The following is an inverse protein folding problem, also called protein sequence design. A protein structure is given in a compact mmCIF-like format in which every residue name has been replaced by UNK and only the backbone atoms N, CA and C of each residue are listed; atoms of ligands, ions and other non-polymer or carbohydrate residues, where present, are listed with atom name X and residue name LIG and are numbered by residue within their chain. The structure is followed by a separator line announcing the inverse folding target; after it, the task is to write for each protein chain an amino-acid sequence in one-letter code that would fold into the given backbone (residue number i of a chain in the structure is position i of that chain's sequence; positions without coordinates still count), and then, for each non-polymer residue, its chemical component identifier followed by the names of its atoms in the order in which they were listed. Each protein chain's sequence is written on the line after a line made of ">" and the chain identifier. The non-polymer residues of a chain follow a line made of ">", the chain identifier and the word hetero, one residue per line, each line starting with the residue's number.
data_IF_809055945404
#
_entry.id   IF_809055945404
#
_cell.length_a   1.000
_cell.length_b   1.000
_cell.length_c   1.000
_cell.angle_alpha   90.00
_cell.angle_beta   90.00
_cell.angle_gamma   90.00
#
_symmetry.space_group_name_H-M   'P 1'
#
loop_
_entity.id
_entity.type
_entity.pdbx_description
1 polymer ?
#
# COMPACT_ATOMS: atom_id res chain seq x y z
N UNK A 1 -21.76 5.44 27.57
CA UNK A 1 -21.33 5.57 26.06
C UNK A 1 -22.14 4.72 25.34
N UNK A 2 -22.94 4.78 24.54
CA UNK A 2 -23.95 3.69 23.48
C UNK A 2 -23.38 3.01 22.58
N UNK A 3 -23.84 1.52 22.96
CA UNK A 3 -22.53 0.28 22.11
C UNK A 3 -22.64 1.05 20.69
N UNK A 4 -23.86 1.29 20.18
CA UNK A 4 -23.57 1.75 18.67
C UNK A 4 -22.62 2.77 18.14
N UNK A 5 -22.27 3.64 18.88
CA UNK A 5 -21.57 4.56 18.59
C UNK A 5 -19.87 4.39 18.52
N UNK A 6 -19.42 3.34 19.55
CA UNK A 6 -18.10 2.48 19.55
C UNK A 6 -17.72 1.90 17.83
N UNK A 7 -18.88 1.22 18.20
CA UNK A 7 -19.04 0.33 16.62
C UNK A 7 -19.14 1.26 15.48
N UNK A 8 -19.60 2.50 15.72
CA UNK A 8 -19.49 3.50 14.23
C UNK A 8 -18.08 3.82 14.24
N UNK A 9 -17.75 3.82 15.12
CA UNK A 9 -15.80 4.59 15.09
C UNK A 9 -14.74 3.22 14.82
N UNK A 10 -15.56 2.14 15.18
CA UNK A 10 -14.59 0.98 14.49
C UNK A 10 -14.60 1.09 13.27
N UNK A 11 -15.86 1.45 12.49
CA UNK A 11 -16.49 1.35 10.92
C UNK A 11 -16.15 2.34 10.35
N UNK A 12 -15.83 3.35 10.88
CA UNK A 12 -14.89 4.31 10.55
C UNK A 12 -13.13 3.92 9.88
N UNK A 13 -12.63 3.64 10.96
CA UNK A 13 -11.41 3.20 11.26
C UNK A 13 -11.23 2.22 10.30
N UNK A 14 -11.61 0.65 9.87
CA UNK A 14 -11.28 0.21 9.35
C UNK A 14 -12.06 0.55 7.92
N UNK A 15 -13.14 1.59 7.59
CA UNK A 15 -13.18 1.91 6.16
C UNK A 15 -12.01 3.06 5.63
N UNK A 16 -11.40 4.13 6.89
CA UNK A 16 -10.48 4.50 6.40
C UNK A 16 -8.63 4.01 5.54
N UNK A 17 -8.60 3.11 6.72
CA UNK A 17 -7.48 1.87 6.40
C UNK A 17 -7.62 0.97 5.00
N UNK A 18 -9.12 0.91 4.69
CA UNK A 18 -9.20 -0.26 3.62
C UNK A 18 -9.33 0.66 2.27
N UNK A 19 -9.91 2.02 2.45
CA UNK A 19 -9.51 3.08 1.48
C UNK A 19 -7.96 3.44 1.42
N UNK A 20 -6.95 3.73 2.16
CA UNK A 20 -5.80 4.09 2.35
C UNK A 20 -5.46 2.96 1.35
N UNK A 21 -5.23 1.22 1.72
CA UNK A 21 -4.99 0.51 1.21
C UNK A 21 -5.30 0.33 -0.25
N UNK A 22 -6.31 0.58 -0.89
CA UNK A 22 -6.95 0.88 -2.10
C UNK A 22 -6.47 1.82 -2.94
N UNK A 23 -6.46 2.72 -2.18
CA UNK A 23 -5.37 4.21 -2.94
C UNK A 23 -4.49 3.38 -3.11
N UNK A 24 -3.31 3.41 -2.42
CA UNK A 24 -2.28 2.97 -2.30
C UNK A 24 -1.48 1.86 -3.51
N UNK A 25 -2.82 0.90 -2.96
CA UNK A 25 -2.27 -0.47 -4.06
C UNK A 25 -2.99 -0.03 -5.88
N UNK A 26 -3.82 0.41 -5.73
CA UNK A 26 -4.21 0.67 -7.25
C UNK A 26 -4.22 2.46 -7.80
N UNK A 27 -3.36 3.52 -6.74
CA UNK A 27 -3.25 5.06 -7.71
C UNK A 27 -2.10 4.36 -7.34
N UNK A 28 -0.97 4.44 -6.25
CA UNK A 28 0.03 4.97 -5.46
C UNK A 28 1.36 4.40 -6.44
N UNK A 29 1.03 2.69 -6.46
CA UNK A 29 2.19 1.57 -6.75
C UNK A 29 2.38 1.67 -8.25
N UNK A 30 1.16 1.78 -9.10
CA UNK A 30 0.82 1.91 -10.43
C UNK A 30 1.83 2.76 -11.07
N UNK A 31 1.67 4.05 -10.20
CA UNK A 31 2.18 5.59 -10.94
C UNK A 31 3.30 5.47 -10.60
N UNK A 32 4.52 4.76 -10.13
CA UNK A 32 5.63 4.48 -9.58
C UNK A 32 6.27 3.62 -9.97
N UNK A 33 7.54 4.04 -9.91
CA UNK A 33 9.13 2.52 -11.22
C UNK A 33 8.85 1.07 -9.81
N UNK A 34 8.56 -0.22 -10.38
CA UNK A 34 8.31 -0.97 -9.32
C UNK A 34 9.32 -1.06 -8.59
N UNK A 35 10.62 -0.54 -8.08
CA UNK A 35 11.67 0.07 -7.52
C UNK A 35 11.11 1.04 -6.17
N UNK A 36 10.74 1.96 -6.92
CA UNK A 36 10.08 3.27 -6.09
C UNK A 36 8.75 2.87 -5.30
N UNK A 37 8.02 2.38 -5.87
CA UNK A 37 6.70 0.81 -5.30
C UNK A 37 6.98 0.54 -3.84
N UNK A 38 8.33 -0.27 -4.29
CA UNK A 38 8.90 -1.15 -3.35
C UNK A 38 9.14 -0.37 -2.00
N UNK A 39 9.96 0.89 -2.25
CA UNK A 39 10.55 1.79 -1.18
C UNK A 39 9.08 2.49 -0.23
N UNK A 40 8.58 2.59 -1.35
CA UNK A 40 7.50 3.64 -0.56
C UNK A 40 6.36 2.28 0.83
N UNK A 41 5.96 1.38 0.46
CA UNK A 41 6.02 0.43 1.61
C UNK A 41 6.66 0.04 2.49
N UNK A 42 7.92 1.04 2.79
CA UNK A 42 8.14 1.23 4.43
C UNK A 42 7.55 2.15 4.85
N UNK A 43 6.84 3.64 3.84
CA UNK A 43 6.59 4.37 4.56
C UNK A 43 5.47 4.08 5.59
N UNK A 44 4.42 3.19 5.05
CA UNK A 44 3.10 2.63 6.04
C UNK A 44 3.93 2.80 7.52
N UNK A 45 5.37 3.10 7.89
CA UNK A 45 5.55 2.72 9.24
C UNK A 45 5.58 4.12 10.04
N UNK A 46 5.22 5.05 9.19
CA UNK A 46 5.30 6.19 9.51
C UNK A 46 4.34 6.45 11.21
N UNK A 47 2.98 6.22 10.96
CA UNK A 47 2.69 6.47 12.24
C UNK A 47 2.86 5.99 13.42
N UNK A 48 3.17 4.45 13.34
CA UNK A 48 3.66 3.85 14.33
C UNK A 48 4.87 4.13 14.99
N UNK A 49 6.20 4.68 14.32
CA UNK A 49 6.96 5.33 14.46
C UNK A 49 6.54 6.47 15.32
N UNK A 50 5.93 7.40 15.09
CA UNK A 50 5.63 8.78 15.66
C UNK A 50 4.95 8.40 17.12
N UNK A 51 4.09 7.47 17.05
CA UNK A 51 3.61 6.81 18.56
C UNK A 51 4.44 6.37 18.78
N UNK A 52 5.18 5.77 18.51
CA UNK A 52 6.17 4.94 19.45
C UNK A 52 7.07 5.86 20.17
N UNK A 53 7.69 6.87 19.32
CA UNK A 53 8.83 7.70 19.79
C UNK A 53 8.19 8.45 20.96
N UNK A 54 6.76 8.93 21.23
CA UNK A 54 5.84 9.87 22.14
C UNK A 54 5.61 8.81 23.10
N UNK A 55 5.17 7.58 22.99
CA UNK A 55 5.12 6.85 24.13
C UNK A 55 6.38 6.13 25.22
N UNK A 56 5.62 5.75 26.11
CA UNK A 56 6.36 5.41 27.05
C UNK A 56 7.33 4.22 27.00
N UNK A 57 8.52 3.73 27.10
CA UNK A 57 9.19 2.99 26.84
C UNK A 57 9.45 1.91 28.23
N UNK A 58 8.86 0.75 28.67
CA UNK A 58 8.50 -0.07 29.51
C UNK A 58 10.19 -0.62 29.78
N UNK A 59 11.09 -0.19 29.38
CA UNK A 59 12.43 -1.08 29.73
C UNK A 59 12.78 -0.02 29.83
N UNK A 60 13.55 0.86 31.40
CA UNK A 60 14.18 2.07 31.58
C UNK A 60 15.10 2.16 31.03
N UNK A 61 16.57 1.31 31.38
CA UNK A 61 17.62 1.10 30.95
C UNK A 61 18.06 1.53 29.33
N UNK A 62 17.13 1.02 28.24
CA UNK A 62 17.61 1.01 27.11
C UNK A 62 16.60 2.20 26.64
N UNK A 63 15.21 3.19 27.26
CA UNK A 63 14.50 3.56 26.48
C UNK A 63 14.60 4.87 26.13
N UNK A 64 15.96 5.29 26.14
CA UNK A 64 16.37 6.76 25.60
C UNK A 64 17.16 6.23 24.32
N UNK A 65 17.85 4.68 23.91
CA UNK A 65 18.04 4.31 22.61
C UNK A 65 17.21 3.89 21.94
N UNK A 66 16.10 3.46 22.29
CA UNK A 66 15.13 3.04 21.69
C UNK A 66 14.17 3.95 21.06
N UNK A 67 14.11 5.50 21.74
CA UNK A 67 13.54 6.45 21.13
C UNK A 67 14.27 7.78 20.64
N UNK A 68 15.65 7.44 20.53
CA UNK A 68 16.78 7.72 19.61
C UNK A 68 16.39 6.83 17.82
N UNK A 69 16.21 5.81 18.14
CA UNK A 69 16.18 4.97 17.18
C UNK A 69 14.93 5.11 16.32
N UNK A 70 13.93 5.51 16.63
CA UNK A 70 12.22 5.42 16.95
C UNK A 70 12.38 7.36 16.04
N UNK A 71 13.23 8.25 16.76
CA UNK A 71 12.75 9.53 16.08
C UNK A 71 13.74 9.46 14.87
N UNK A 72 14.63 8.74 14.89
CA UNK A 72 15.66 8.65 13.89
C UNK A 72 14.99 8.12 12.56
N UNK A 73 14.07 7.13 13.05
CA UNK A 73 12.97 6.42 11.83
C UNK A 73 12.59 7.34 11.56
N UNK A 74 11.63 8.47 11.98
CA UNK A 74 10.64 8.74 12.22
C UNK A 74 11.12 10.28 11.01
N UNK A 75 12.09 10.28 11.29
CA UNK A 75 12.84 11.54 10.22
C UNK A 75 13.14 11.31 9.39
N UNK A 76 13.99 9.91 9.03
CA UNK A 76 14.26 9.39 7.58
C UNK A 76 13.38 9.01 6.91
N UNK A 77 12.33 8.77 7.62
CA UNK A 77 10.56 8.08 6.65
C UNK A 77 10.07 9.78 6.22
N UNK A 78 10.46 10.83 7.11
CA UNK A 78 9.95 12.18 6.52
C UNK A 78 10.56 12.94 5.44
N UNK A 79 11.97 12.56 5.58
CA UNK A 79 12.93 12.91 4.61
C UNK A 79 12.77 11.86 3.17
N UNK A 80 12.56 10.88 3.31
CA UNK A 80 11.91 10.18 2.01
C UNK A 80 10.73 10.35 1.62
N UNK A 81 9.46 10.50 1.82
CA UNK A 81 8.05 11.43 1.66
C UNK A 81 8.68 12.24 1.19
N UNK A 82 9.64 13.60 1.48
CA UNK A 82 9.92 15.02 0.96
C UNK A 82 10.64 14.78 -0.22
N UNK A 83 11.58 14.03 -0.47
CA UNK A 83 12.42 13.42 -1.48
C UNK A 83 11.64 13.19 -2.38
N UNK A 84 10.67 11.92 -2.29
CA UNK A 84 10.14 11.39 -3.21
C UNK A 84 8.82 12.20 -3.85
N UNK A 85 8.03 13.11 -3.00
CA UNK A 85 7.19 14.35 -2.94
C UNK A 85 7.49 15.21 -4.43
N UNK A 86 9.41 15.70 -3.95
CA UNK A 86 9.96 16.51 -4.99
C UNK A 86 10.47 16.18 -5.87
N UNK A 87 10.69 14.61 -6.10
CA UNK A 87 11.42 13.97 -7.29
C UNK A 87 10.23 13.86 -8.16
N UNK A 88 9.14 13.25 -8.02
CA UNK A 88 7.84 13.40 -8.71
C UNK A 88 7.24 14.34 -9.05
N UNK A 89 7.22 15.37 -8.29
CA UNK A 89 6.82 17.38 -8.70
C UNK A 89 7.39 17.18 -9.93
N UNK A 90 8.97 17.65 -9.21
CA UNK A 90 9.78 17.91 -10.31
C UNK A 90 10.11 18.01 -11.17
N UNK A 91 10.51 16.59 -11.32
CA UNK A 91 10.95 15.50 -12.82
C UNK A 91 9.78 15.60 -13.95
N UNK A 92 8.84 14.81 -13.17
CA UNK A 92 7.88 14.43 -14.04
C UNK A 92 6.44 15.32 -13.51
N UNK A 93 6.71 16.21 -13.82
CA UNK A 93 5.56 17.22 -13.56
C UNK A 93 3.96 17.01 -13.65
N UNK A 94 4.03 15.56 -12.34
CA UNK A 94 3.16 14.92 -11.66
C UNK A 94 1.99 16.28 -11.06
N UNK A 95 0.86 16.00 -11.31
CA UNK A 95 -0.09 16.98 -10.72
C UNK A 95 -0.14 16.73 -9.23
N UNK A 96 0.01 17.88 -8.63
CA UNK A 96 -0.12 17.85 -7.01
C UNK A 96 -1.03 16.92 -6.02
N UNK A 97 -2.08 16.91 -7.07
CA UNK A 97 -3.17 16.03 -6.46
C UNK A 97 -2.43 14.72 -6.28
N UNK A 98 -1.50 14.07 -7.53
CA UNK A 98 -1.22 12.41 -7.27
C UNK A 98 -0.39 11.93 -6.17
N UNK A 99 1.12 13.11 -6.07
CA UNK A 99 1.78 13.73 -5.09
C UNK A 99 1.24 13.34 -3.44
N UNK A 100 -0.08 14.21 -3.62
CA UNK A 100 -0.39 14.44 -2.26
C UNK A 100 -1.12 12.72 -1.88
N UNK A 101 -1.80 12.33 -3.17
CA UNK A 101 -2.28 10.67 -3.03
C UNK A 101 -1.48 10.13 -1.93
N UNK A 102 -0.13 9.81 -2.99
CA UNK A 102 1.09 8.96 -2.38
C UNK A 102 0.85 9.13 -0.32
N UNK A 103 1.25 10.95 -0.26
CA UNK A 103 1.45 11.19 1.33
C UNK A 103 0.32 10.38 2.07
N UNK A 104 -1.32 11.12 1.80
CA UNK A 104 -2.28 10.48 2.46
C UNK A 104 -2.30 9.01 2.68
N UNK A 105 -2.14 8.10 1.51
CA UNK A 105 -2.85 6.57 1.72
C UNK A 105 -1.16 6.07 2.49
N UNK A 106 -0.28 7.02 2.80
CA UNK A 106 0.99 6.25 3.74
C UNK A 106 0.38 6.63 4.92
N UNK A 107 -0.31 7.68 5.59
CA UNK A 107 -0.66 7.60 6.62
C UNK A 107 -2.35 7.02 6.86
N UNK A 108 -2.83 6.83 6.06
CA UNK A 108 -4.51 6.44 6.43
C UNK A 108 -4.16 4.68 6.78
N UNK A 109 -3.31 4.45 6.02
CA UNK A 109 -2.96 2.27 5.89
C UNK A 109 -2.41 2.10 7.16
N UNK A 110 -1.57 2.99 8.37
CA UNK A 110 -1.55 2.53 9.38
C UNK A 110 -2.37 2.60 10.20
N UNK A 111 -3.60 3.66 10.28
CA UNK A 111 -4.25 4.19 11.07
C UNK A 111 -5.35 2.71 11.63
N UNK A 112 -5.36 1.59 11.16
CA UNK A 112 -5.97 0.14 11.73
C UNK A 112 -5.26 -0.27 13.47
N UNK A 113 -3.74 0.33 13.66
CA UNK A 113 -3.44 -0.29 14.21
C UNK A 113 -2.39 0.43 15.30
N UNK A 114 -2.78 2.17 15.00
CA UNK A 114 -2.30 3.37 15.58
C UNK A 114 -2.35 2.70 17.49
N UNK A 115 -3.87 2.01 17.68
CA UNK A 115 -3.89 1.58 18.98
C UNK A 115 -2.36 0.36 20.04
N UNK A 116 -2.08 -0.21 18.87
CA UNK A 116 -0.69 -1.02 19.59
C UNK A 116 0.14 -0.33 19.98
N UNK A 117 0.64 0.73 19.41
CA UNK A 117 1.52 1.64 19.80
C UNK A 117 1.44 2.94 20.66
N UNK A 118 0.20 2.40 21.41
CA UNK A 118 0.62 3.71 22.52
C UNK A 118 0.30 2.86 23.79
N UNK A 119 1.45 2.72 24.87
CA UNK A 119 1.82 2.30 26.04
C UNK A 119 1.55 3.13 27.00
N UNK A 120 -0.62 2.79 27.49
CA UNK A 120 -1.01 4.14 28.48
C UNK A 120 -0.76 3.06 30.24
N UNK A 121 0.18 1.98 30.20
CA UNK A 121 0.24 1.43 31.52
C UNK A 121 0.79 2.43 32.84
N UNK A 122 0.03 2.87 33.61
CA UNK A 122 0.71 3.62 34.78
C UNK A 122 0.25 5.58 34.54
N UNK A 123 -0.15 5.94 33.57
CA UNK A 123 -0.39 7.17 33.55
C UNK A 123 -1.54 7.78 35.11
N UNK A 124 -1.26 8.65 35.24
CA UNK A 124 -2.23 9.63 36.10
C UNK A 124 -2.89 10.59 35.72
N UNK A 125 -2.33 10.95 34.61
CA UNK A 125 -3.32 12.55 34.28
C UNK A 125 -4.65 11.92 32.91
N UNK A 126 -5.34 12.48 33.74
CA UNK A 126 -7.20 12.36 32.90
C UNK A 126 -6.75 12.31 31.49
N UNK A 127 -6.07 12.99 30.97
CA UNK A 127 -6.05 12.54 29.58
C UNK A 127 -6.06 11.11 28.68
N UNK A 128 -5.11 10.79 29.08
CA UNK A 128 -4.68 9.74 28.91
C UNK A 128 -5.08 8.35 29.53
N UNK A 129 -5.77 8.17 30.50
CA UNK A 129 -6.88 7.59 31.41
C UNK A 129 -7.76 7.25 30.17
N UNK A 130 -8.50 8.52 29.71
CA UNK A 130 -9.54 8.35 28.69
C UNK A 130 -9.57 7.85 27.42
N UNK A 131 -7.96 8.26 26.97
CA UNK A 131 -7.32 7.56 25.70
C UNK A 131 -7.10 5.68 26.10
N UNK A 132 -6.81 5.77 27.34
CA UNK A 132 -6.52 4.07 27.57
C UNK A 132 -7.79 3.48 27.60
N UNK A 133 -8.89 3.93 28.34
CA UNK A 133 -10.33 3.76 28.06
C UNK A 133 -10.56 3.42 26.73
N UNK A 134 -10.39 4.64 25.90
CA UNK A 134 -10.96 5.00 24.59
C UNK A 134 -10.69 3.30 23.93
N UNK A 135 -8.83 2.91 23.85
CA UNK A 135 -8.79 1.90 23.24
C UNK A 135 -8.65 1.02 23.43
N UNK A 136 -8.80 0.72 24.53
CA UNK A 136 -9.59 -0.74 25.66
C UNK A 136 -10.59 -1.16 25.13
N UNK A 137 -12.32 -0.04 24.84
CA UNK A 137 -13.26 0.02 24.31
C UNK A 137 -12.94 -0.59 23.02
N UNK A 138 -12.01 0.20 22.10
CA UNK A 138 -12.10 -0.68 20.38
C UNK A 138 -11.82 -1.55 20.30
N UNK A 139 -10.48 -1.95 21.18
CA UNK A 139 -10.09 -3.33 20.89
C UNK A 139 -10.88 -4.94 21.37
N UNK A 140 -11.95 -4.18 22.50
CA UNK A 140 -12.98 -5.46 22.29
C UNK A 140 -14.08 -5.58 21.60
N UNK A 141 -14.56 -4.26 21.08
CA UNK A 141 -15.49 -3.97 20.05
C UNK A 141 -14.84 -4.56 18.52
N UNK A 142 -13.61 -4.43 18.27
CA UNK A 142 -13.08 -5.18 17.09
C UNK A 142 -12.86 -6.81 17.09
N UNK A 143 -12.70 -7.03 18.16
CA UNK A 143 -12.23 -8.59 18.68
C UNK A 143 -14.03 -8.72 18.41
N UNK A 144 -15.42 -8.37 18.56
CA UNK A 144 -16.31 -8.86 18.58
C UNK A 144 -17.10 -8.79 17.04
N UNK A 145 -16.70 -8.00 16.28
CA UNK A 145 -17.29 -7.52 15.27
C UNK A 145 -15.60 -7.80 14.13
N UNK A 146 -15.12 -8.57 14.26
CA UNK A 146 -13.57 -9.09 13.42
C UNK A 146 -14.38 -9.77 12.25
N UNK A 147 -15.47 -10.38 12.40
CA UNK A 147 -16.16 -11.10 10.81
C UNK A 147 -16.65 -9.90 10.05
N UNK A 148 -17.18 -9.25 10.80
CA UNK A 148 -18.17 -7.74 9.63
C UNK A 148 -17.03 -7.23 9.55
N UNK A 149 -16.50 -6.58 10.22
CA UNK A 149 -15.10 -6.23 9.60
C UNK A 149 -14.23 -6.55 8.43
N UNK A 150 -14.07 -7.92 8.36
CA UNK A 150 -12.88 -8.65 7.26
C UNK A 150 -13.84 -8.60 6.38
N UNK A 151 -15.63 -8.59 6.64
CA UNK A 151 -16.51 -9.24 5.18
C UNK A 151 -16.48 -7.67 4.65
N UNK A 152 -16.29 -6.32 5.37
CA UNK A 152 -16.77 -4.98 4.77
C UNK A 152 -15.65 -4.63 4.03
N UNK A 153 -13.69 -5.24 4.52
CA UNK A 153 -12.60 -4.92 4.07
C UNK A 153 -12.76 -5.34 2.81
N UNK A 154 -13.10 -6.95 2.43
CA UNK A 154 -12.96 -7.29 1.12
C UNK A 154 -14.34 -6.80 0.27
N UNK A 155 -15.48 -6.22 0.94
CA UNK A 155 -16.14 -5.68 -0.06
C UNK A 155 -15.69 -4.31 -0.58
N UNK A 156 -14.64 -3.03 -0.02
CA UNK A 156 -14.11 -1.89 -0.04
C UNK A 156 -12.68 -2.71 -1.12
N UNK A 157 -12.18 -3.55 -1.42
CA UNK A 157 -11.27 -4.05 -2.05
C UNK A 157 -12.06 -4.33 -2.95
N UNK A 158 -12.90 -4.70 -2.83
CA UNK A 158 -13.59 -5.73 -5.07
C UNK A 158 -14.30 -4.43 -5.14
N UNK A 159 -14.75 -3.86 -4.25
CA UNK A 159 -15.84 -2.28 -5.18
C UNK A 159 -14.87 -1.32 -5.46
N UNK A 160 -13.80 -0.92 -4.98
CA UNK A 160 -12.86 -0.13 -5.43
C UNK A 160 -12.57 -0.02 -6.68
N UNK A 161 -11.39 -0.94 -7.28
CA UNK A 161 -11.69 -0.84 -8.47
C UNK A 161 -12.31 -0.68 -9.34
N UNK A 162 -13.76 -0.76 -9.57
CA UNK A 162 -14.97 -0.70 -10.00
C UNK A 162 -15.33 0.79 -10.40
N UNK A 163 -15.41 1.37 -8.56
CA UNK A 163 -15.62 2.52 -8.47
C UNK A 163 -14.49 3.70 -9.92
N UNK A 164 -13.21 3.33 -9.26
CA UNK A 164 -11.74 3.81 -9.87
C UNK A 164 -11.74 3.93 -11.32
N UNK A 165 -12.15 2.39 -12.31
CA UNK A 165 -11.72 2.60 -13.59
C UNK A 165 -13.30 2.30 -14.30
N UNK A 166 -14.54 1.79 -13.51
CA UNK A 166 -15.71 1.77 -14.23
C UNK A 166 -16.27 2.91 -13.81
N UNK A 167 -16.78 3.78 -13.34
CA UNK A 167 -17.63 5.03 -13.17
C UNK A 167 -17.51 5.79 -14.57
N UNK A 168 -15.62 6.37 -14.04
CA UNK A 168 -15.49 7.88 -14.98
C UNK A 168 -14.92 7.77 -16.30
N UNK A 169 -15.50 6.35 -16.77
CA UNK A 169 -15.24 5.92 -18.05
C UNK A 169 -16.62 5.98 -19.16
N UNK A 170 -16.35 6.90 -20.46
CA UNK A 170 -17.54 7.43 -21.35
C UNK A 170 -18.38 6.68 -21.01
N UNK A 171 -18.63 5.27 -21.35
CA UNK A 171 -19.95 4.78 -21.42
C UNK A 171 -20.51 4.12 -20.44
N UNK A 172 -19.98 4.23 -19.20
CA UNK A 172 -19.88 3.22 -18.27
C UNK A 172 -20.08 1.89 -17.93
N UNK A 173 -21.42 1.36 -17.77
CA UNK A 173 -21.73 -0.10 -17.92
C UNK A 173 -20.85 -0.36 -18.79
N UNK A 174 -20.66 -0.36 -19.75
CA UNK A 174 -19.30 -0.88 -20.87
C UNK A 174 -18.27 -1.13 -19.97
N UNK A 175 -17.41 -0.47 -19.72
CA UNK A 175 -16.51 -0.23 -19.36
C UNK A 175 -16.44 -1.87 -18.09
N UNK A 176 -17.58 -1.52 -17.29
CA UNK A 176 -17.77 -2.62 -16.17
C UNK A 176 -17.90 -4.07 -16.26
N UNK A 177 -18.56 -4.18 -17.78
CA UNK A 177 -18.95 -5.37 -18.43
C UNK A 177 -17.92 -5.81 -19.10
N UNK A 178 -16.83 -4.70 -19.60
CA UNK A 178 -15.10 -5.22 -20.11
C UNK A 178 -14.68 -5.71 -19.20
N UNK A 179 -14.05 -5.06 -17.70
CA UNK A 179 -13.82 -5.83 -16.41
C UNK A 179 -14.15 -7.14 -15.99
N UNK A 180 -15.18 -7.88 -16.08
CA UNK A 180 -15.73 -8.84 -16.05
C UNK A 180 -15.21 -9.86 -17.23
N UNK A 181 -15.12 -9.44 -18.48
CA UNK A 181 -14.89 -10.65 -19.35
C UNK A 181 -16.14 -10.77 -20.26
N UNK A 182 -16.83 -9.95 -20.36
CA UNK A 182 -18.64 -10.02 -20.83
C UNK A 182 -18.33 -8.90 -22.14
N UNK A 183 -17.63 -9.94 -23.26
CA UNK A 183 -17.46 -9.00 -24.11
C UNK A 183 -18.08 -9.09 -25.64
N UNK A 184 -19.46 -9.77 -25.21
CA UNK A 184 -20.23 -10.17 -26.41
C UNK A 184 -21.14 -9.15 -26.77
N UNK A 185 -21.29 -7.57 -25.47
CA UNK A 185 -22.59 -6.76 -26.01
C UNK A 185 -21.41 -5.52 -26.18
N UNK A 186 -20.30 -5.43 -26.31
CA UNK A 186 -19.41 -4.55 -26.93
C UNK A 186 -19.45 -3.28 -28.03
N UNK A 187 -20.33 -3.10 -28.23
CA UNK A 187 -20.35 -2.01 -29.31
C UNK A 187 -18.68 -1.97 -29.79
N UNK A 188 -18.10 -1.69 -31.05
CA UNK A 188 -16.93 -1.24 -31.34
C UNK A 188 -16.65 0.08 -31.11
N UNK A 189 -17.16 0.82 -30.17
CA UNK A 189 -16.73 2.13 -29.32
C UNK A 189 -15.65 1.90 -28.42
N UNK A 190 -14.07 2.99 -29.37
CA UNK A 190 -13.44 2.80 -28.23
C UNK A 190 -13.69 3.67 -26.77
N UNK A 191 -13.91 2.54 -26.14
CA UNK A 191 -13.89 3.03 -24.49
C UNK A 191 -12.71 3.98 -24.18
N UNK A 192 -12.82 5.06 -23.70
CA UNK A 192 -11.89 5.62 -23.01
C UNK A 192 -11.63 5.50 -21.51
N UNK A 193 -11.22 5.21 -20.71
CA UNK A 193 -11.03 5.00 -19.10
C UNK A 193 -10.58 6.57 -18.67
N UNK A 194 -10.89 7.34 -18.16
CA UNK A 194 -10.34 8.60 -17.67
C UNK A 194 -10.39 8.60 -16.40
N UNK A 195 -8.97 7.81 -15.72
CA UNK A 195 -8.94 7.67 -14.36
C UNK A 195 -8.07 8.80 -14.05
N UNK A 196 -7.51 9.17 -12.62
CA UNK A 196 -7.22 9.76 -12.15
C UNK A 196 -5.81 9.49 -11.87
N UNK A 197 -5.30 8.37 -12.25
CA UNK A 197 -3.46 7.82 -12.47
C UNK A 197 -3.40 8.30 -13.88
N UNK A 198 -4.48 8.31 -14.95
CA UNK A 198 -4.06 8.58 -16.24
C UNK A 198 -5.11 8.00 -17.24
N UNK A 199 -5.13 8.63 -18.73
CA UNK A 199 -6.38 8.40 -19.51
C UNK A 199 -5.45 7.21 -20.41
N UNK A 200 -6.21 5.92 -20.30
CA UNK A 200 -6.42 4.66 -21.26
C UNK A 200 -7.53 4.80 -22.02
N UNK A 201 -6.98 4.06 -23.19
CA UNK A 201 -7.86 3.61 -24.35
C UNK A 201 -7.70 2.29 -24.32
N UNK A 202 -9.20 1.79 -23.68
CA UNK A 202 -9.56 0.41 -23.68
C UNK A 202 -9.96 0.08 -25.54
N UNK A 203 -8.84 -0.31 -26.08
CA UNK A 203 -9.00 -0.70 -27.86
C UNK A 203 -9.32 -2.10 -27.89
N UNK A 204 -10.22 -2.74 -27.71
CA UNK A 204 -10.95 -3.93 -28.41
C UNK A 204 -10.63 -3.62 -29.57
N UNK A 205 -9.53 -4.26 -30.59
CA UNK A 205 -9.36 -4.30 -31.97
C UNK A 205 -8.64 -5.95 -32.04
N UNK A 206 -9.89 -6.76 -32.39
CA UNK A 206 -9.71 -8.07 -32.90
C UNK A 206 -8.36 -8.62 -33.24
N UNK A 207 -7.28 -7.78 -33.90
CA UNK A 207 -6.24 -8.02 -34.38
C UNK A 207 -4.88 -8.15 -32.77
N UNK A 208 -5.48 -7.35 -31.67
CA UNK A 208 -4.64 -7.48 -30.54
C UNK A 208 -5.19 -8.15 -29.84
N UNK A 209 -4.78 -9.60 -29.59
CA UNK A 209 -5.46 -10.51 -28.69
C UNK A 209 -4.83 -11.04 -27.00
N UNK A 210 -4.54 -9.42 -26.98
CA UNK A 210 -3.81 -9.64 -25.34
C UNK A 210 -4.06 -8.59 -24.40
N UNK A 211 -4.98 -7.58 -24.48
CA UNK A 211 -5.22 -6.79 -23.35
C UNK A 211 -6.72 -6.95 -22.33
N UNK A 212 -5.91 -7.71 -21.24
CA UNK A 212 -6.15 -8.32 -19.69
C UNK A 212 -6.97 -7.53 -19.23
N UNK A 213 -8.40 -7.24 -19.60
CA UNK A 213 -9.23 -5.80 -19.13
C UNK A 213 -9.73 -6.12 -17.72
N UNK A 214 -9.31 -7.42 -17.78
CA UNK A 214 -9.72 -8.23 -15.93
C UNK A 214 -8.50 -7.87 -15.08
N UNK A 215 -7.96 -7.15 -15.01
CA UNK A 215 -6.15 -7.16 -14.58
C UNK A 215 -6.88 -6.43 -13.23
N UNK A 216 -7.16 -5.50 -12.87
CA UNK A 216 -7.58 -4.78 -11.41
C UNK A 216 -8.04 -5.14 -10.54
N UNK A 217 -9.22 -6.29 -11.50
CA UNK A 217 -10.23 -7.47 -10.86
C UNK A 217 -9.25 -8.72 -9.83
N UNK A 218 -7.94 -9.06 -10.80
CA UNK A 218 -7.03 -9.64 -10.33
C UNK A 218 -6.34 -9.32 -8.95
N UNK A 219 -5.86 -7.93 -9.43
CA UNK A 219 -4.83 -6.88 -8.34
C UNK A 219 -6.04 -7.52 -7.21
N UNK A 220 -6.96 -7.27 -6.97
CA UNK A 220 -7.83 -6.95 -5.99
C UNK A 220 -7.76 -8.38 -5.23
N UNK A 221 -8.77 -9.52 -6.07
CA UNK A 221 -8.86 -11.38 -5.26
C UNK A 221 -6.95 -11.31 -5.01
N UNK A 222 -5.84 -10.94 -5.63
CA UNK A 222 -4.57 -11.40 -5.14
C UNK A 222 -4.62 -11.05 -3.77
N UNK A 223 -4.84 -9.40 -4.15
CA UNK A 223 -4.76 -8.89 -2.19
C UNK A 223 -5.56 -9.36 -1.54
N UNK A 224 -6.75 -10.10 -1.28
CA UNK A 224 -7.27 -10.22 -0.83
C UNK A 224 -7.03 -12.10 -0.22
N UNK A 225 -6.31 -12.38 -1.41
CA UNK A 225 -5.88 -14.42 -0.50
C UNK A 225 -4.49 -14.02 0.19
N UNK A 226 -3.50 -13.00 -0.83
CA UNK A 226 -2.26 -12.71 0.14
C UNK A 226 -2.69 -12.40 1.67
N UNK A 227 -3.76 -11.19 1.85
CA UNK A 227 -4.41 -10.75 2.97
C UNK A 227 -4.71 -11.94 3.97
N UNK A 228 -5.24 -12.75 3.55
CA UNK A 228 -5.52 -13.94 4.27
C UNK A 228 -4.72 -15.28 5.09
N UNK A 229 -3.76 -15.26 3.88
CA UNK A 229 -2.18 -16.19 3.43
C UNK A 229 -1.72 -15.45 4.60
N UNK A 230 -1.38 -14.20 4.49
CA UNK A 230 -0.45 -13.29 6.11
C UNK A 230 -1.12 -13.45 7.40
N UNK A 231 -2.82 -13.28 7.59
CA UNK A 231 -3.08 -13.40 8.68
C UNK A 231 -3.00 -14.65 9.13
N UNK A 232 -2.97 -15.89 8.05
CA UNK A 232 -3.23 -17.08 8.87
C UNK A 232 -1.83 -17.66 9.46
N UNK A 233 -0.53 -17.03 8.51
CA UNK A 233 0.80 -17.49 9.23
C UNK A 233 1.19 -16.94 10.45
N UNK A 234 0.38 -15.23 10.37
CA UNK A 234 0.77 -14.58 11.52
C UNK A 234 0.07 -15.13 12.79
N UNK A 235 -1.06 -15.93 12.74
CA UNK A 235 -1.66 -16.38 13.79
C UNK A 235 -1.14 -17.60 14.18
N UNK A 236 -0.50 -18.57 13.48
CA UNK A 236 0.38 -19.86 13.25
C UNK A 236 1.46 -19.28 14.39
N UNK A 237 2.43 -18.31 13.66
CA UNK A 237 3.23 -17.58 14.58
C UNK A 237 3.13 -17.33 16.16
N UNK A 238 2.05 -16.94 16.13
CA UNK A 238 1.77 -16.05 17.46
C UNK A 238 1.37 -17.57 18.50
N UNK A 239 0.74 -18.64 18.21
CA UNK A 239 0.30 -19.70 18.62
C UNK A 239 1.48 -20.26 19.42
N UNK A 240 2.80 -20.89 18.30
CA UNK A 240 4.18 -21.11 18.48
C UNK A 240 4.85 -20.83 19.16
N UNK A 241 4.84 -18.97 19.79
CA UNK A 241 5.55 -18.55 20.37
C UNK A 241 6.47 -18.29 19.56
N UNK A 242 7.06 -17.79 18.58
CA UNK A 242 7.99 -17.89 17.30
C UNK A 242 8.24 -16.21 16.97
N UNK A 243 7.59 -15.56 17.44
CA UNK A 243 7.08 -14.03 17.26
C UNK A 243 8.25 -12.82 16.59
N UNK A 244 9.20 -13.68 17.41
CA UNK A 244 10.51 -12.88 17.20
C UNK A 244 11.32 -13.19 15.49
N UNK A 245 11.70 -14.40 15.55
CA UNK A 245 12.49 -14.44 14.78
C UNK A 245 11.30 -15.25 13.25
N UNK A 246 9.93 -15.27 13.58
CA UNK A 246 9.49 -16.08 12.35
C UNK A 246 8.70 -14.05 11.91
N UNK A 247 8.64 -13.40 12.82
CA UNK A 247 8.23 -12.03 11.90
C UNK A 247 9.29 -11.29 11.47
N UNK A 248 10.39 -11.10 12.43
CA UNK A 248 11.50 -10.24 11.38
C UNK A 248 12.16 -10.48 10.48
N UNK A 249 12.10 -11.83 10.39
CA UNK A 249 13.28 -11.97 9.08
C UNK A 249 12.44 -12.19 7.91
N UNK A 250 10.53 -12.70 8.05
CA UNK A 250 10.20 -12.63 6.75
C UNK A 250 10.25 -11.23 6.68
N UNK A 251 10.02 -10.24 7.21
CA UNK A 251 9.88 -8.61 7.29
C UNK A 251 11.01 -8.10 6.46
N UNK A 252 12.45 -8.26 6.48
CA UNK A 252 13.43 -7.73 6.52
C UNK A 252 13.97 -8.73 5.20
N UNK A 253 14.05 -9.95 4.86
CA UNK A 253 13.76 -10.60 3.67
C UNK A 253 12.83 -10.05 2.19
N UNK A 254 11.95 -9.52 2.86
CA UNK A 254 10.40 -9.59 1.67
C UNK A 254 11.34 -8.23 0.70
N UNK A 255 11.61 -7.38 0.94
CA UNK A 255 12.01 -6.50 -0.03
C UNK A 255 13.53 -6.76 -0.56
N UNK A 256 14.50 -7.19 -0.15
CA UNK A 256 15.40 -7.76 -1.29
C UNK A 256 15.06 -8.94 -2.25
N UNK A 257 13.97 -9.57 -1.63
CA UNK A 257 13.51 -11.11 -2.22
C UNK A 257 12.16 -10.33 -3.76
N UNK A 258 11.48 -9.45 -3.21
CA UNK A 258 10.69 -8.75 -4.22
C UNK A 258 11.83 -8.13 -5.17
N UNK A 259 12.91 -7.11 -4.82
CA UNK A 259 13.70 -6.56 -5.79
C UNK A 259 14.24 -7.50 -6.60
N UNK A 260 14.32 -9.12 -6.03
CA UNK A 260 15.63 -9.35 -6.82
C UNK A 260 14.61 -10.33 -7.96
N UNK A 261 12.39 -10.79 -7.45
CA UNK A 261 12.08 -11.27 -8.66
C UNK A 261 11.61 -10.00 -9.65
N UNK A 262 11.74 -8.98 -9.02
CA UNK A 262 11.46 -7.77 -10.08
C UNK A 262 12.66 -7.70 -11.49
N UNK A 263 13.66 -7.79 -10.65
CA UNK A 263 15.07 -7.99 -11.36
C UNK A 263 14.85 -8.56 -12.25
N UNK A 264 14.63 -10.08 -12.11
CA UNK A 264 14.37 -11.25 -13.02
C UNK A 264 13.22 -10.52 -14.30
N UNK A 265 12.34 -10.78 -13.62
CA UNK A 265 11.15 -10.16 -14.30
C UNK A 265 11.25 -9.68 -15.09
N UNK A 266 11.95 -8.00 -15.10
CA UNK A 266 12.41 -7.10 -16.16
C UNK A 266 13.38 -7.40 -16.91
N UNK A 267 14.36 -8.36 -16.40
CA UNK A 267 15.63 -9.00 -17.44
C UNK A 267 14.94 -10.13 -18.58
N UNK A 268 14.12 -10.52 -17.93
CA UNK A 268 13.68 -11.71 -18.98
C UNK A 268 12.96 -10.98 -20.41
N UNK A 269 12.06 -9.79 -19.64
CA UNK A 269 11.00 -9.42 -20.67
C UNK A 269 11.80 -7.81 -21.58
N UNK A 270 13.19 -7.68 -21.41
CA UNK A 270 13.69 -6.47 -21.88
C UNK A 270 13.44 -6.63 -23.20
N UNK A 271 13.45 -7.98 -24.06
CA UNK A 271 13.24 -8.21 -25.62
C UNK A 271 11.84 -8.28 -26.09
N UNK A 272 10.88 -7.78 -25.51
CA UNK A 272 9.20 -7.74 -26.14
C UNK A 272 9.06 -6.10 -26.11
N UNK A 273 9.33 -5.32 -26.76
CA UNK A 273 9.04 -4.03 -27.78
C UNK A 273 7.81 -3.73 -28.38
N UNK A 274 6.41 -5.02 -28.16
CA UNK A 274 5.70 -4.58 -28.94
C UNK A 274 4.44 -5.04 -27.99
N UNK A 275 4.02 -4.44 -27.04
CA UNK A 275 2.67 -4.69 -26.63
C UNK A 275 2.16 -3.15 -26.69
N UNK A 276 1.07 -3.40 -27.68
CA UNK A 276 0.11 -2.25 -27.34
C UNK A 276 -0.98 -1.79 -26.83
N UNK A 277 -0.90 -2.39 -25.43
CA UNK A 277 -2.02 -2.49 -24.89
C UNK A 277 -1.51 -1.23 -23.69
N UNK A 278 -2.15 -0.32 -23.69
CA UNK A 278 -1.76 0.35 -22.46
C UNK A 278 -2.73 0.26 -21.33
N UNK A 279 -2.56 -0.50 -20.31
CA UNK A 279 -2.93 -1.04 -19.01
C UNK A 279 -3.02 0.48 -18.66
N UNK A 280 -4.48 0.30 -17.52
CA UNK A 280 -4.90 1.46 -16.95
C UNK A 280 -3.90 1.51 -16.08
N UNK A 281 -2.94 0.78 -15.91
CA UNK A 281 -1.86 0.77 -15.20
C UNK A 281 -0.11 1.58 -16.05
N UNK A 282 0.30 3.00 -15.45
CA UNK A 282 1.48 3.06 -16.47
C UNK A 282 2.44 1.37 -16.32
N UNK A 283 2.88 1.59 -17.60
CA UNK A 283 3.35 0.32 -18.16
C UNK A 283 5.46 1.24 -18.50
N UNK A 284 6.18 0.42 -17.92
CA UNK A 284 7.64 1.28 -17.86
C UNK A 284 7.85 1.22 -19.27
N UNK A 285 7.83 2.49 -19.88
CA UNK A 285 8.71 2.03 -21.70
C UNK A 285 10.05 1.62 -21.30
N UNK A 286 10.13 -0.07 -22.06
CA UNK A 286 11.87 -0.21 -21.97
C UNK A 286 11.88 0.21 -22.85
N UNK A 287 12.21 1.58 -23.03
CA UNK A 287 13.45 2.32 -24.04
C UNK A 287 14.51 1.30 -23.81
N UNK A 288 15.40 0.52 -24.49
CA UNK A 288 16.75 -0.54 -24.90
C UNK A 288 17.24 -0.19 -23.84
N UNK A 289 17.37 0.53 -22.63
CA UNK A 289 18.45 0.83 -21.41
C UNK A 289 19.18 -0.76 -21.37
N UNK A 290 20.16 -1.14 -21.22
CA UNK A 290 20.88 -2.41 -20.81
C UNK A 290 20.58 -2.56 -19.36
N UNK A 291 19.60 -3.77 -18.93
CA UNK A 291 19.40 -3.82 -17.39
C UNK A 291 20.55 -2.90 -16.44
N UNK A 292 22.22 -3.20 -16.68
CA UNK A 292 23.55 -3.31 -16.73
C UNK A 292 23.55 -1.46 -16.28
N UNK A 293 23.01 -0.46 -17.60
CA UNK A 293 23.03 0.54 -17.22
C UNK A 293 21.68 1.42 -16.54
N UNK A 294 20.07 0.15 -16.68
CA UNK A 294 19.47 0.76 -15.42
C UNK A 294 19.81 0.42 -13.80
N UNK A 295 20.55 -0.86 -13.76
CA UNK A 295 21.13 -0.65 -12.60
C UNK A 295 21.84 0.08 -11.98
N UNK A 296 22.94 0.38 -12.74
CA UNK A 296 23.95 1.87 -12.51
C UNK A 296 23.34 3.20 -12.43
N UNK A 297 22.42 3.18 -13.14
CA UNK A 297 21.40 4.19 -12.62
C UNK A 297 20.16 4.59 -11.63
N UNK A 298 19.97 3.06 -11.24
CA UNK A 298 19.35 2.87 -9.82
C UNK A 298 20.15 2.86 -8.80
N UNK A 299 21.42 2.58 -8.89
CA UNK A 299 22.51 2.34 -7.38
C UNK A 299 22.51 3.86 -7.40
N UNK A 300 22.89 4.77 -8.41
CA UNK A 300 23.17 5.83 -8.33
C UNK A 300 22.16 7.03 -7.62
N UNK A 301 20.62 6.86 -7.94
CA UNK A 301 19.61 7.30 -7.33
C UNK A 301 18.76 6.98 -5.94
N UNK A 302 19.03 6.03 -5.68
CA UNK A 302 18.36 4.93 -4.86
C UNK A 302 19.51 3.87 -3.91
N UNK A 303 20.72 4.34 -4.15
CA UNK A 303 21.93 3.63 -2.79
C UNK A 303 21.94 3.74 -1.44
N UNK A 304 21.19 5.52 -1.53
CA UNK A 304 21.36 6.19 0.25
C UNK A 304 20.34 5.41 0.51
N UNK A 305 18.72 5.06 -0.25
CA UNK A 305 17.43 4.65 0.67
C UNK A 305 17.94 3.29 1.00
N UNK A 306 18.48 2.17 0.06
CA UNK A 306 19.26 0.81 0.66
C UNK A 306 19.93 0.73 1.62
N UNK A 307 20.58 1.93 1.86
CA UNK A 307 21.59 1.91 3.03
C UNK A 307 20.95 2.58 4.20
N UNK A 308 20.14 3.26 3.93
CA UNK A 308 19.36 3.73 5.10
C UNK A 308 18.43 2.64 5.33
N UNK A 309 17.72 2.07 4.37
CA UNK A 309 16.45 1.02 5.54
C UNK A 309 17.46 -0.25 5.49
N UNK A 310 18.45 -1.10 4.84
CA UNK A 310 19.14 -2.00 5.24
C UNK A 310 19.91 -1.31 6.73
N UNK A 311 20.54 -0.46 7.26
CA UNK A 311 20.66 -0.38 8.31
C UNK A 311 19.61 0.28 10.01
N UNK A 312 18.61 -0.18 9.27
CA UNK A 312 17.22 0.89 10.65
C UNK A 312 16.36 -0.43 10.84
N UNK A 313 16.39 -1.31 9.73
CA UNK A 313 15.58 -2.82 10.17
C UNK A 313 16.16 -3.88 11.01
N UNK A 314 17.47 -3.01 11.86
CA UNK A 314 18.11 -3.92 13.32
C UNK A 314 17.87 -3.02 14.44
#
# INVERSE_FOLDING_TARGET
>A
MNADFALTKVMILETLHSLGLCVFVFMVLPSLDPFASILVCFQVALVPGVLGAISRTTHPSHAYMIRAMMITGVLLQMAAIGLMYSYYVLKYQMEHFQASILTLSSILVPLCWWDNYLNLEGEKHTISVNIARYVKEIHNRRKKFNFVGNLWKICITFIFPLLLFGIPCQNGVDCINAMFGNLNNFSAAKSVMDSPVGKTILIINPSFKQCNNYLPLIVAVVSIVCSGLCYNAAKIGCNILAQIACMSLPLAISSPVAIGVLIGYMGRNANETNQTCDLPFPYWSTEAISMTEYMANMGRSYNWMIIVAGRLHF
#
